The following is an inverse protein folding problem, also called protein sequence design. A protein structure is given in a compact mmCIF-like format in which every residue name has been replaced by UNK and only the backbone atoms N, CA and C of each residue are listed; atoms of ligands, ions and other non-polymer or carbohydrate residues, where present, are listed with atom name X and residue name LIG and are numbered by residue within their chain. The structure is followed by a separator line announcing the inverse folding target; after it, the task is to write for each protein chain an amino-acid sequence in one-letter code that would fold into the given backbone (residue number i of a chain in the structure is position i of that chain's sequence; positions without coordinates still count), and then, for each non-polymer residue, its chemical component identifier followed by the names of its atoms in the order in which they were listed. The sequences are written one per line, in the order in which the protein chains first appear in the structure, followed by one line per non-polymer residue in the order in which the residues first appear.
data_IF_995754742994
#
_entry.id   IF_995754742994
#
_cell.length_a   1.000
_cell.length_b   1.000
_cell.length_c   1.000
_cell.angle_alpha   90.00
_cell.angle_beta   90.00
_cell.angle_gamma   90.00
#
_symmetry.space_group_name_H-M   'P 1'
#
loop_
_entity.id
_entity.type
_entity.pdbx_description
1 polymer ?
#
# COMPACT_ATOMS: atom_id res chain seq x y z
N UNK A 1 3.97 14.35 -15.41
CA UNK A 1 2.84 13.91 -15.98
C UNK A 1 2.00 12.60 -15.75
N UNK A 2 3.10 11.67 -15.90
CA UNK A 2 2.92 9.81 -15.63
C UNK A 2 2.70 9.62 -14.10
N UNK A 3 3.66 10.14 -13.33
CA UNK A 3 3.23 10.13 -12.32
C UNK A 3 1.98 10.52 -11.21
N UNK A 4 1.40 11.58 -11.76
CA UNK A 4 -0.23 12.23 -11.46
C UNK A 4 -1.12 11.54 -12.09
N UNK A 5 -1.08 10.99 -13.03
CA UNK A 5 -1.91 10.14 -13.86
C UNK A 5 -2.30 8.54 -12.91
N UNK A 6 -1.12 7.85 -13.26
CA UNK A 6 -0.82 6.81 -12.07
C UNK A 6 -1.09 6.99 -10.83
N UNK A 7 -1.17 8.12 -10.03
CA UNK A 7 -1.48 8.39 -8.80
C UNK A 7 -2.61 8.67 -8.89
N UNK A 8 -3.88 9.57 -9.53
CA UNK A 8 -4.62 9.25 -9.80
C UNK A 8 -5.83 8.25 -10.07
N UNK A 9 -5.20 7.20 -10.91
CA UNK A 9 -5.66 5.96 -11.18
C UNK A 9 -5.90 4.83 -9.64
N UNK A 10 -4.54 5.18 -9.24
CA UNK A 10 -4.33 4.68 -7.86
C UNK A 10 -5.63 5.11 -6.80
N UNK A 11 -5.28 6.26 -6.64
CA UNK A 11 -6.87 6.55 -5.76
C UNK A 11 -7.95 6.24 -6.11
N UNK A 12 -7.95 5.88 -7.21
CA UNK A 12 -9.33 5.48 -7.44
C UNK A 12 -10.03 4.25 -7.41
N UNK A 13 -8.70 3.53 -7.60
CA UNK A 13 -8.90 1.71 -7.02
C UNK A 13 -8.71 1.87 -5.73
N UNK A 14 -8.02 2.40 -4.82
CA UNK A 14 -7.98 2.32 -3.57
C UNK A 14 -9.26 2.20 -3.41
N UNK A 15 -9.53 3.91 -3.12
CA UNK A 15 -10.97 3.67 -2.49
C UNK A 15 -11.81 3.21 -3.25
N UNK A 16 -12.19 2.29 -4.58
CA UNK A 16 -12.85 1.30 -4.63
C UNK A 16 -12.96 0.06 -3.78
N UNK A 17 -11.77 -0.81 -3.85
CA UNK A 17 -11.25 -1.88 -2.73
C UNK A 17 -11.44 -1.47 -1.35
N UNK A 18 -11.11 -0.53 -0.75
CA UNK A 18 -11.50 -0.10 0.47
C UNK A 18 -13.36 0.04 0.46
N UNK A 19 -13.73 0.48 0.03
CA UNK A 19 -15.45 0.56 0.19
C UNK A 19 -16.01 -1.12 -0.25
N UNK A 20 -15.66 -1.79 -0.79
CA UNK A 20 -15.62 -3.24 -1.21
C UNK A 20 -14.85 -3.68 -0.27
N UNK A 21 -14.19 -3.93 0.43
CA UNK A 21 -13.61 -4.14 1.88
C UNK A 21 -14.90 -4.32 3.14
N UNK A 22 -14.89 -3.17 3.17
CA UNK A 22 -16.36 -2.73 3.83
C UNK A 22 -17.47 -3.25 3.60
N UNK A 23 -17.97 -3.34 2.62
CA UNK A 23 -19.12 -4.07 2.21
C UNK A 23 -19.22 -5.54 2.30
N UNK A 24 -18.12 -6.23 1.55
CA UNK A 24 -17.95 -7.33 1.33
C UNK A 24 -17.13 -8.26 1.85
N UNK A 25 -16.38 -7.94 2.15
CA UNK A 25 -15.29 -7.88 3.08
C UNK A 25 -14.31 -9.10 1.37
N UNK A 26 -14.84 -8.65 0.66
CA UNK A 26 -13.41 -9.06 -0.61
C UNK A 26 -12.61 -8.24 -1.17
N UNK A 27 -11.76 -8.65 -1.51
CA UNK A 27 -10.55 -7.36 -2.22
C UNK A 27 -10.54 -7.90 -3.59
N UNK A 28 -10.53 -7.25 -4.57
CA UNK A 28 -10.24 -7.53 -6.05
C UNK A 28 -8.84 -7.31 -6.15
N UNK A 29 -8.16 -8.56 -6.16
CA UNK A 29 -6.74 -8.28 -5.80
C UNK A 29 -6.26 -8.01 -7.61
N UNK A 30 -6.86 -8.46 -8.86
CA UNK A 30 -6.62 -7.90 -9.67
C UNK A 30 -5.97 -6.38 -10.17
N UNK A 31 -6.78 -5.82 -9.86
CA UNK A 31 -6.60 -3.96 -10.61
C UNK A 31 -5.71 -3.54 -9.27
N UNK A 32 -5.18 -4.46 -8.41
CA UNK A 32 -3.95 -4.14 -7.74
C UNK A 32 -2.94 -4.84 -7.93
N UNK A 33 -3.16 -5.46 -8.69
CA UNK A 33 -1.55 -6.34 -8.93
C UNK A 33 -1.15 -5.52 -10.11
N UNK A 34 -1.91 -5.47 -10.98
CA UNK A 34 -1.84 -4.52 -11.89
C UNK A 34 -1.29 -3.53 -11.69
N UNK A 35 -2.05 -2.48 -10.94
CA UNK A 35 -1.09 -0.92 -11.08
C UNK A 35 -0.06 -1.60 -9.82
N UNK A 36 0.17 -2.94 -9.56
CA UNK A 36 1.42 -3.08 -8.89
C UNK A 36 2.82 -3.04 -9.94
N UNK A 37 2.27 -3.77 -11.13
CA UNK A 37 3.37 -3.87 -12.09
C UNK A 37 3.10 -2.23 -12.61
N UNK A 38 2.32 -1.38 -12.99
CA UNK A 38 3.09 -0.52 -14.01
C UNK A 38 3.75 0.58 -12.59
N UNK A 39 3.31 0.84 -11.30
CA UNK A 39 4.60 1.17 -10.27
C UNK A 39 5.82 0.48 -10.22
N UNK A 40 5.84 -0.92 -10.54
CA UNK A 40 7.06 -1.36 -10.81
C UNK A 40 8.06 -0.65 -11.87
N UNK A 41 7.34 -0.69 -13.30
CA UNK A 41 8.01 -0.35 -14.12
C UNK A 41 8.41 0.98 -14.00
N UNK A 42 7.60 2.04 -13.40
CA UNK A 42 7.47 3.15 -13.36
C UNK A 42 9.06 3.81 -12.06
N UNK A 43 9.09 2.53 -11.22
CA UNK A 43 9.90 2.90 -10.37
C UNK A 43 11.30 2.42 -10.73
N UNK A 44 11.68 1.11 -12.14
CA UNK A 44 12.86 1.32 -12.51
C UNK A 44 13.26 2.33 -13.27
N UNK A 45 12.25 2.61 -14.28
CA UNK A 45 12.62 4.37 -15.14
C UNK A 45 12.76 5.32 -14.36
N UNK A 46 12.30 5.67 -13.11
CA UNK A 46 12.72 6.67 -12.28
C UNK A 46 13.81 6.18 -11.30
N UNK A 47 14.56 4.93 -10.84
CA UNK A 47 15.84 4.87 -10.57
C UNK A 47 16.43 4.40 -11.53
N UNK A 48 16.79 4.78 -12.95
CA UNK A 48 17.61 4.07 -14.02
C UNK A 48 19.01 4.12 -13.31
N UNK A 49 19.55 5.26 -12.60
CA UNK A 49 20.52 4.99 -12.47
C UNK A 49 20.99 4.55 -10.84
N UNK A 50 20.30 4.18 -10.48
CA UNK A 50 20.37 2.77 -9.17
C UNK A 50 19.42 1.95 -8.89
N UNK A 51 19.62 1.13 -10.80
CA UNK A 51 18.90 -0.14 -10.60
C UNK A 51 19.25 -1.10 -9.34
N UNK A 52 20.56 -1.43 -8.55
CA UNK A 52 20.75 -1.92 -7.82
C UNK A 52 19.75 -1.97 -6.68
N UNK A 53 19.65 -0.72 -6.14
CA UNK A 53 18.87 -0.63 -4.71
C UNK A 53 17.48 -1.05 -5.15
N UNK A 54 17.28 -0.31 -6.85
CA UNK A 54 15.19 -0.93 -6.50
C UNK A 54 15.18 -2.28 -6.90
N UNK A 55 16.16 -3.42 -7.49
CA UNK A 55 16.09 -4.80 -7.38
C UNK A 55 16.05 -5.13 -6.17
N UNK A 56 17.40 -4.60 -5.32
CA UNK A 56 17.10 -5.80 -3.85
C UNK A 56 15.72 -4.95 -3.23
N UNK A 57 15.47 -3.36 -2.95
CA UNK A 57 14.15 -2.92 -2.33
C UNK A 57 12.69 -4.49 -3.12
N UNK A 58 12.36 -4.13 -4.84
CA UNK A 58 11.66 -5.02 -4.66
C UNK A 58 11.69 -7.13 -4.76
N UNK A 59 13.13 -7.42 -4.39
CA UNK A 59 13.52 -8.62 -4.43
C UNK A 59 12.72 -9.11 -2.51
N UNK A 60 13.19 -8.47 -1.78
CA UNK A 60 13.08 -8.12 -0.24
C UNK A 60 11.65 -8.03 -0.16
N UNK A 61 11.15 -7.21 -0.59
CA UNK A 61 9.56 -7.42 -0.83
C UNK A 61 8.41 -8.76 -1.05
N UNK A 62 9.43 -8.65 -2.18
CA UNK A 62 8.28 -10.11 -3.29
C UNK A 62 8.79 -11.46 -2.17
N UNK A 63 10.15 -11.64 -1.08
CA UNK A 63 10.15 -12.38 -0.50
C UNK A 63 9.15 -12.82 0.73
N UNK A 64 9.16 -10.79 1.45
CA UNK A 64 8.18 -10.51 2.92
C UNK A 64 6.51 -10.81 2.40
N UNK A 65 6.21 -10.73 1.09
CA UNK A 65 4.80 -11.12 -0.03
C UNK A 65 4.35 -12.85 0.19
N UNK A 66 5.11 -13.20 -0.35
CA UNK A 66 5.66 -14.77 -0.60
C UNK A 66 5.68 -15.39 1.45
N UNK A 67 6.35 -14.73 2.17
CA UNK A 67 6.41 -15.08 3.58
C UNK A 67 5.40 -14.84 4.25
N UNK A 68 4.82 -13.44 3.90
CA UNK A 68 3.30 -13.21 4.32
C UNK A 68 2.12 -13.88 4.10
N UNK A 69 2.15 -14.25 2.91
CA UNK A 69 1.43 -15.09 2.09
C UNK A 69 0.92 -16.56 2.36
N UNK A 70 2.32 -17.21 2.69
CA UNK A 70 2.12 -18.68 3.21
C UNK A 70 2.60 -19.15 4.77
N UNK A 71 2.74 -17.79 5.63
CA UNK A 71 2.05 -17.77 7.15
C UNK A 71 1.06 -17.13 7.49
N UNK A 72 -0.08 -16.98 6.28
CA UNK A 72 -1.58 -16.30 6.16
C UNK A 72 -1.57 -15.92 7.39
N UNK A 73 -0.56 -14.60 7.62
CA UNK A 73 -0.71 -13.09 8.09
C UNK A 73 -1.64 -12.28 8.05
N UNK A 74 -1.68 -11.91 6.58
CA UNK A 74 -3.09 -11.19 6.42
C UNK A 74 -3.81 -12.27 5.20
N UNK A 75 -4.99 -11.26 5.12
CA UNK A 75 -5.90 -11.51 3.93
C UNK A 75 -5.28 -11.49 2.85
N UNK A 76 -5.23 -12.27 1.77
CA UNK A 76 -5.10 -12.76 0.28
C UNK A 76 -4.78 -11.60 -0.44
N UNK A 77 -5.70 -10.62 -0.38
CA UNK A 77 -5.98 -9.28 -0.76
C UNK A 77 -5.13 -8.18 -0.23
N UNK A 78 -4.94 -8.36 1.24
CA UNK A 78 -4.43 -7.51 1.80
C UNK A 78 -2.57 -7.38 1.21
N UNK A 79 -2.18 -8.96 1.40
CA UNK A 79 -0.78 -8.63 0.92
C UNK A 79 -0.77 -8.44 -0.57
N UNK A 80 -1.85 -8.21 -1.65
CA UNK A 80 -1.64 -7.67 -2.21
C UNK A 80 -1.21 -5.99 -2.64
N UNK A 81 -2.00 -5.67 -1.75
CA UNK A 81 -2.14 -4.29 -1.63
C UNK A 81 -0.83 -3.65 -1.00
N UNK A 82 0.07 -4.46 -0.30
CA UNK A 82 1.41 -4.39 0.35
C UNK A 82 2.28 -4.30 -1.01
N UNK A 83 2.01 -5.33 -1.61
CA UNK A 83 3.59 -5.06 -2.83
C UNK A 83 2.84 -3.50 -3.45
N UNK A 84 1.90 -3.18 -3.45
CA UNK A 84 1.35 -1.19 -4.68
C UNK A 84 1.98 -1.13 -3.81
N UNK A 85 2.14 -1.16 -2.23
CA UNK A 85 3.18 0.05 -1.24
C UNK A 85 4.38 0.50 -1.30
N UNK A 86 5.18 -0.74 -1.71
CA UNK A 86 6.69 -0.37 -2.19
C UNK A 86 6.66 0.05 -3.42
N UNK A 87 6.04 0.07 -4.79
CA UNK A 87 6.22 1.25 -5.84
C UNK A 87 5.58 2.13 -5.32
N UNK A 88 5.18 2.63 -4.83
CA UNK A 88 4.49 4.17 -4.07
C UNK A 88 4.93 4.49 -3.10
N UNK A 89 6.30 4.13 -2.75
CA UNK A 89 7.19 4.48 -1.31
C UNK A 89 8.29 4.86 -2.48
N UNK A 90 8.72 4.51 -3.09
CA UNK A 90 9.84 4.08 -3.95
C UNK A 90 9.90 5.45 -5.16
N UNK A 91 8.71 5.46 -5.46
CA UNK A 91 8.22 6.65 -6.61
C UNK A 91 7.79 7.90 -5.98
N UNK A 92 7.79 7.74 -4.72
CA UNK A 92 7.37 9.52 -4.03
C UNK A 92 8.96 9.86 -3.30
N UNK A 93 9.25 8.99 -2.11
CA UNK A 93 10.00 9.32 -1.35
C UNK A 93 11.64 9.85 -1.77
N UNK A 94 12.31 9.31 -3.10
CA UNK A 94 13.71 9.65 -3.48
C UNK A 94 14.61 8.81 -2.70
N UNK A 95 14.31 7.53 -1.90
CA UNK A 95 15.14 6.50 -1.50
C UNK A 95 16.53 6.77 -1.80
N UNK A 96 17.48 6.95 -0.99
CA UNK A 96 18.98 6.88 -1.19
C UNK A 96 19.57 5.21 -0.81
N UNK A 97 19.33 4.63 0.05
CA UNK A 97 19.72 3.50 0.91
C UNK A 97 18.44 2.56 1.13
N UNK A 98 18.90 1.33 1.06
CA UNK A 98 18.02 0.43 1.41
C UNK A 98 18.00 0.13 2.99
N UNK A 99 18.24 0.93 4.16
CA UNK A 99 17.97 1.08 5.81
C UNK A 99 16.78 1.88 5.58
N UNK A 100 16.59 3.38 4.92
CA UNK A 100 15.31 4.09 4.64
C UNK A 100 14.52 3.52 4.10
N UNK A 101 14.96 3.07 2.77
CA UNK A 101 13.53 2.15 2.24
C UNK A 101 12.77 0.79 3.26
N UNK A 102 13.42 0.53 4.10
CA UNK A 102 13.06 -0.47 5.23
C UNK A 102 12.15 -0.01 5.99
N UNK A 103 12.96 1.58 6.63
CA UNK A 103 12.70 2.29 7.38
C UNK A 103 10.86 3.15 7.28
N UNK A 104 11.09 3.41 5.95
CA UNK A 104 9.77 3.68 5.68
C UNK A 104 8.51 2.56 5.89
N UNK A 105 8.84 1.52 5.22
CA UNK A 105 8.02 0.48 5.00
C UNK A 105 7.27 0.49 6.50
N UNK A 106 8.42 0.21 7.45
CA UNK A 106 8.03 0.10 9.15
C UNK A 106 6.84 0.63 9.44
N UNK A 107 7.11 2.45 9.22
CA UNK A 107 6.59 3.12 9.76
C UNK A 107 5.52 3.51 9.16
N UNK A 108 5.34 3.14 7.80
CA UNK A 108 4.31 3.15 7.02
C UNK A 108 3.31 1.78 7.62
N UNK A 109 3.76 0.91 7.07
CA UNK A 109 2.97 -0.42 7.89
C UNK A 109 2.49 -0.61 9.22
N UNK A 110 3.52 0.49 9.95
CA UNK A 110 2.88 0.36 11.42
C UNK A 110 1.28 1.47 11.48
N UNK A 111 1.98 2.76 10.97
CA UNK A 111 0.50 3.43 10.39
C UNK A 111 -0.74 2.60 9.72
N UNK A 112 -0.50 2.55 8.78
CA UNK A 112 -1.30 1.25 8.17
C UNK A 112 -2.61 0.53 9.19
N UNK A 113 -1.55 -0.67 9.56
CA UNK A 113 -2.34 -1.12 11.11
C UNK A 113 -3.12 -0.50 12.04
N UNK A 114 -2.31 1.04 12.24
CA UNK A 114 -2.75 1.38 13.60
C UNK A 114 -4.44 2.33 12.94
N UNK A 115 -4.05 3.03 12.03
CA UNK A 115 -5.71 3.02 11.29
C UNK A 115 -6.53 2.27 10.52
N UNK A 116 -6.17 0.92 10.76
CA UNK A 116 -7.11 0.15 10.26
C UNK A 116 -7.79 -0.62 11.47
N UNK A 117 -6.99 -0.42 13.02
CA UNK A 117 -7.72 -0.87 14.23
C UNK A 117 -8.14 0.49 14.57
N UNK A 118 -8.30 1.35 14.33
CA UNK A 118 -9.56 2.64 14.51
C UNK A 118 -10.52 2.36 13.85
N UNK A 119 -10.52 2.07 12.63
CA UNK A 119 -11.46 2.01 11.48
C UNK A 119 -12.14 0.78 12.13
N UNK A 120 -11.88 -0.37 12.31
CA UNK A 120 -12.83 -1.59 12.99
C UNK A 120 -13.59 -0.89 13.81
N UNK A 121 -12.55 -0.34 15.16
CA UNK A 121 -13.35 -0.04 16.30
C UNK A 121 -14.47 0.88 16.16
N UNK A 122 -14.13 2.03 15.03
CA UNK A 122 -15.38 2.86 14.65
C UNK A 122 -16.30 1.54 13.60
N UNK A 123 -15.92 0.68 12.93
CA UNK A 123 -17.06 -0.04 12.79
C UNK A 123 -17.87 -0.84 13.58
N UNK A 124 -17.17 -1.64 14.40
CA UNK A 124 -17.80 -2.45 15.70
C UNK A 124 -18.77 -1.33 16.41
N UNK A 125 -18.39 -0.26 16.64
CA UNK A 125 -19.09 0.98 17.76
C UNK A 125 -20.54 0.85 16.60
N UNK A 126 -20.59 1.04 15.69
CA UNK A 126 -21.92 1.99 14.66
C UNK A 126 -22.66 0.66 14.54
N UNK A 127 -22.04 -0.76 14.20
CA UNK A 127 -22.82 -1.85 13.37
C UNK A 127 -23.29 -2.72 15.13
N UNK A 128 -23.09 -2.29 16.41
CA UNK A 128 -23.65 -2.58 17.41
C UNK A 128 -22.88 -4.15 17.68
N UNK A 129 -21.90 -4.58 17.48
CA UNK A 129 -21.16 -6.10 17.44
C UNK A 129 -19.85 -5.57 18.09
N UNK A 130 -20.13 -7.15 19.25
CA UNK A 130 -18.83 -6.93 20.23
C UNK A 130 -17.65 -7.22 18.99
N UNK A 131 -16.66 -6.39 19.30
CA UNK A 131 -15.37 -6.97 18.88
C UNK A 131 -14.54 -8.50 18.72
N UNK A 132 -15.10 -9.13 18.61
CA UNK A 132 -14.46 -10.79 18.39
C UNK A 132 -12.74 -10.79 18.21
N UNK A 133 -11.86 -11.03 18.75
CA UNK A 133 -10.75 -11.42 17.91
C UNK A 133 -10.89 -12.18 16.54
N UNK A 134 -11.87 -12.83 16.49
CA UNK A 134 -12.07 -13.53 15.41
C UNK A 134 -13.31 -12.77 14.11
N UNK A 135 -13.40 -11.71 14.84
CA UNK A 135 -13.83 -10.82 13.34
C UNK A 135 -12.73 -10.19 12.62
N UNK A 136 -12.61 -11.35 11.23
CA UNK A 136 -11.23 -10.53 10.25
C UNK A 136 -11.26 -8.70 10.37
N UNK A 137 -10.29 -8.25 10.80
CA UNK A 137 -10.11 -6.64 10.82
C UNK A 137 -9.86 -6.62 9.48
N UNK A 138 -10.53 -5.89 8.81
CA UNK A 138 -10.48 -5.22 7.60
C UNK A 138 -9.36 -4.15 7.59
N UNK A 139 -8.37 -5.29 7.26
CA UNK A 139 -6.86 -4.29 6.98
C UNK A 139 -6.78 -3.48 5.99
N UNK A 140 -7.31 -3.60 5.22
CA UNK A 140 -7.18 -2.44 3.45
C UNK A 140 -7.40 -1.18 3.53
N UNK A 141 -8.49 -0.49 4.37
CA UNK A 141 -9.04 0.69 4.86
C UNK A 141 -7.66 1.62 5.16
N UNK A 142 -7.28 0.91 6.46
CA UNK A 142 -5.87 1.17 6.68
C UNK A 142 -4.59 1.31 5.57
N UNK A 143 -4.14 0.67 4.56
CA UNK A 143 -3.24 0.82 3.78
C UNK A 143 -3.97 1.37 2.91
N UNK A 144 -4.84 1.89 2.28
CA UNK A 144 -6.06 2.60 1.47
C UNK A 144 -5.80 4.12 1.62
N UNK A 145 -5.42 4.06 3.03
CA UNK A 145 -5.75 5.93 3.52
C UNK A 145 -4.20 5.84 3.53
N UNK A 146 -3.60 5.42 3.90
CA UNK A 146 -1.69 5.49 4.50
C UNK A 146 -1.48 6.17 2.67
N UNK A 147 -2.05 4.84 1.58
CA UNK A 147 -1.05 4.99 0.37
C UNK A 147 -1.81 6.57 -0.26
N UNK A 148 -3.00 6.75 0.06
CA UNK A 148 -3.77 8.40 -0.29
C UNK A 148 -2.92 9.02 0.15
N UNK A 149 -2.72 9.01 1.40
CA UNK A 149 -2.01 10.53 2.07
C UNK A 149 -0.32 10.53 1.20
N UNK A 150 0.26 9.39 0.78
CA UNK A 150 1.29 9.12 0.48
C UNK A 150 1.49 9.88 -0.86
N UNK A 151 0.51 9.68 -1.81
CA UNK A 151 0.05 9.99 -3.23
C UNK A 151 0.00 11.59 -3.10
N UNK A 152 -0.93 11.74 -2.13
CA UNK A 152 -0.88 12.95 -2.17
C UNK A 152 0.09 14.61 -1.47
N UNK A 153 0.75 13.52 -0.74
CA UNK A 153 1.89 13.84 -0.75
C UNK A 153 3.43 14.40 -1.57
N UNK A 154 3.49 13.49 -2.32
CA UNK A 154 4.05 13.11 -3.78
C UNK A 154 3.48 13.80 -4.52
N UNK A 155 2.57 14.33 -4.70
CA UNK A 155 1.38 15.21 -5.65
C UNK A 155 1.92 16.81 -4.71
N UNK A 156 2.01 17.00 -3.97
CA UNK A 156 2.07 18.22 -2.95
C UNK A 156 4.02 18.86 -3.77
N UNK A 157 4.64 17.28 -3.42
CA UNK A 157 5.79 17.29 -3.59
C UNK A 157 6.31 18.17 -4.87
N UNK A 158 5.71 16.93 -5.68
CA UNK A 158 6.32 17.30 -7.45
C UNK A 158 5.62 18.29 -8.02
N UNK A 159 4.71 18.86 -7.29
CA UNK A 159 3.94 20.13 -7.89
C UNK A 159 4.53 21.28 -7.15
N UNK A 160 5.27 21.17 -5.99
CA UNK A 160 6.24 22.45 -5.16
C UNK A 160 7.23 22.70 -6.64
N UNK A 161 8.17 21.56 -6.96
CA UNK A 161 9.18 21.71 -7.82
C UNK A 161 8.86 21.60 -9.78
N UNK A 162 7.93 21.94 -9.82
CA UNK A 162 6.87 21.92 -11.52
C UNK A 162 6.78 23.63 -11.66
#
# INVERSE_FOLDING_TARGET
MIYFVLSFITVIVLTFVAAQDFRERMIYSFPVLILTVIWMAYSIIFYWGRMRLVAFAWVITVVLYRAYKNFHIWGDGDSDVFLLFTGIILCTFEIDNLLQFGFLICVFLAAAQIISLIAGVIEAGIKNRKLNWDSGLAVVPGFAMVLIIMIIYGIIRKGSFA
#
